data_IF_756257058359
#
_entry.id   IF_756257058359
#
_cell.length_a   1.000
_cell.length_b   1.000
_cell.length_c   1.000
_cell.angle_alpha   90.00
_cell.angle_beta   90.00
_cell.angle_gamma   90.00
#
_symmetry.space_group_name_H-M   'P 1'
#
loop_
_entity.id
_entity.type
_entity.pdbx_description
1 polymer ?
#
# COMPACT_ATOMS: atom_id res chain seq x y z
N UNK A 1 4.42 2.75 9.33
CA UNK A 1 3.68 3.82 8.90
C UNK A 1 3.29 2.93 7.82
N UNK A 2 1.97 2.54 7.66
CA UNK A 2 1.40 1.94 6.57
C UNK A 2 1.78 2.37 5.38
N UNK A 3 2.23 2.90 4.56
CA UNK A 3 2.33 3.56 3.56
C UNK A 3 2.07 2.71 2.07
N UNK A 4 0.49 2.67 2.10
CA UNK A 4 -0.07 2.31 1.08
C UNK A 4 0.28 3.40 -0.19
N UNK A 5 1.14 3.17 -0.94
CA UNK A 5 1.84 3.91 -1.86
C UNK A 5 0.60 3.94 -2.94
N UNK A 6 -0.29 4.25 -2.99
CA UNK A 6 -1.20 4.65 -4.47
C UNK A 6 -2.22 3.69 -4.58
N UNK A 7 -3.58 3.95 -4.68
CA UNK A 7 -3.95 3.14 -5.58
C UNK A 7 -3.69 4.06 -6.99
N UNK A 8 -3.16 3.42 -8.07
CA UNK A 8 -2.80 3.62 -8.95
C UNK A 8 -3.67 3.61 -9.95
N UNK A 9 -4.41 4.53 -10.62
CA UNK A 9 -5.73 4.53 -11.76
C UNK A 9 -4.70 4.67 -13.08
N UNK A 10 -5.04 4.15 -13.92
CA UNK A 10 -3.78 4.25 -15.02
C UNK A 10 -4.25 5.12 -16.26
N UNK A 11 -6.27 5.49 -16.19
CA UNK A 11 -7.09 6.36 -16.72
C UNK A 11 -7.55 7.92 -16.22
N UNK A 12 -7.26 8.09 -14.67
CA UNK A 12 -7.29 9.61 -14.64
C UNK A 12 -6.34 10.11 -14.61
N UNK A 13 -6.44 11.61 -15.81
CA UNK A 13 -5.26 12.16 -15.83
C UNK A 13 -4.60 12.99 -14.35
N UNK A 14 -5.47 12.33 -13.05
CA UNK A 14 -4.74 13.39 -11.65
C UNK A 14 -5.01 11.77 -11.14
N UNK A 15 -3.70 11.89 -10.15
CA UNK A 15 -3.28 11.08 -8.94
C UNK A 15 -4.08 11.71 -7.77
N UNK A 16 -4.74 10.75 -7.27
CA UNK A 16 -5.68 11.10 -5.96
C UNK A 16 -5.29 10.45 -5.10
N UNK A 17 -4.53 11.25 -4.17
CA UNK A 17 -4.02 10.60 -2.44
C UNK A 17 -4.59 11.09 -1.53
N UNK A 18 -5.44 9.89 -0.99
CA UNK A 18 -5.96 9.98 -0.09
C UNK A 18 -5.04 9.62 1.57
N UNK A 19 -5.17 10.52 2.55
CA UNK A 19 -4.49 10.50 3.87
C UNK A 19 -5.81 9.97 5.33
N UNK A 20 -5.74 9.01 5.30
CA UNK A 20 -6.23 8.19 6.73
C UNK A 20 -5.58 7.84 7.56
N UNK A 21 -5.95 8.69 8.98
CA UNK A 21 -5.26 8.73 10.32
C UNK A 21 -5.97 6.90 10.70
N UNK A 22 -4.84 6.07 11.08
CA UNK A 22 -5.18 4.84 11.86
C UNK A 22 -4.53 5.07 13.00
N UNK A 23 -5.29 4.32 13.72
CA UNK A 23 -4.96 4.15 15.09
C UNK A 23 -3.31 3.07 15.00
N UNK A 24 -2.90 2.93 16.09
CA UNK A 24 -1.31 2.50 16.14
C UNK A 24 -1.30 0.89 15.56
N UNK A 25 -2.55 0.26 16.46
CA UNK A 25 -2.11 -1.20 15.98
C UNK A 25 -3.68 -1.51 15.31
N UNK A 26 -3.21 -1.25 14.06
CA UNK A 26 -4.54 -1.66 13.20
C UNK A 26 -4.15 -2.98 12.59
N UNK A 27 -5.37 -3.61 12.62
CA UNK A 27 -5.77 -4.83 11.83
C UNK A 27 -5.69 -4.83 10.37
N UNK A 28 -5.54 -6.03 9.60
CA UNK A 28 -6.02 -5.64 8.12
C UNK A 28 -7.72 -5.83 7.79
N UNK A 29 -8.38 -6.12 8.52
CA UNK A 29 -9.70 -5.97 8.17
C UNK A 29 -10.04 -4.55 8.21
N UNK A 30 -9.36 -3.47 9.27
CA UNK A 30 -10.03 -2.64 9.40
C UNK A 30 -8.89 -1.75 8.25
N UNK A 31 -7.93 -1.80 7.95
CA UNK A 31 -7.48 -1.71 6.72
C UNK A 31 -8.12 -1.47 5.35
N UNK A 32 -8.80 -3.26 5.33
CA UNK A 32 -9.37 -3.30 4.09
C UNK A 32 -10.91 -2.21 4.30
N UNK A 33 -11.93 -2.68 5.31
CA UNK A 33 -12.95 -1.54 5.55
C UNK A 33 -12.78 0.17 5.17
N UNK A 34 -11.66 0.75 5.21
CA UNK A 34 -10.64 1.80 5.21
C UNK A 34 -10.55 2.20 3.69
N UNK A 35 -9.80 1.41 3.11
CA UNK A 35 -9.56 1.02 1.90
C UNK A 35 -10.98 1.28 0.93
N UNK A 36 -11.85 0.14 1.31
CA UNK A 36 -13.42 -0.44 0.64
C UNK A 36 -14.05 1.13 0.69
N UNK A 37 -14.15 1.71 1.78
CA UNK A 37 -14.66 3.21 1.97
C UNK A 37 -13.94 4.34 1.05
N UNK A 38 -12.97 4.64 1.36
CA UNK A 38 -12.35 5.60 0.03
C UNK A 38 -12.85 4.46 -1.55
N UNK A 39 -12.41 3.54 -1.53
CA UNK A 39 -13.32 3.28 -2.73
C UNK A 39 -14.69 3.76 -3.58
N UNK A 40 -15.40 3.04 -2.39
CA UNK A 40 -16.75 3.53 -2.50
C UNK A 40 -16.98 5.33 -2.61
N UNK A 41 -16.86 5.73 -1.94
CA UNK A 41 -16.59 7.66 -2.02
C UNK A 41 -16.06 7.91 -3.35
N UNK A 42 -15.26 7.44 -3.79
CA UNK A 42 -14.12 7.83 -5.04
C UNK A 42 -14.53 7.58 -6.26
N UNK A 43 -15.97 7.11 -6.39
CA UNK A 43 -16.57 6.26 -7.07
C UNK A 43 -16.20 5.97 -8.67
N UNK A 44 -14.79 5.51 -8.65
CA UNK A 44 -14.61 4.91 -9.37
C UNK A 44 -14.64 3.34 -9.72
N UNK A 45 -14.44 2.88 -11.09
CA UNK A 45 -14.87 1.68 -11.04
C UNK A 45 -13.82 1.14 -10.79
N UNK A 46 -13.91 -0.52 -10.39
CA UNK A 46 -12.93 -1.54 -9.10
C UNK A 46 -11.60 -1.91 -10.74
N UNK A 47 -11.88 -1.71 -11.99
CA UNK A 47 -10.84 -2.10 -13.06
C UNK A 47 -9.65 -0.87 -13.10
N UNK A 48 -10.02 0.30 -12.51
CA UNK A 48 -9.42 1.44 -12.45
C UNK A 48 -8.10 1.08 -11.39
N UNK A 49 -8.63 0.42 -9.82
CA UNK A 49 -7.33 -0.19 -9.42
C UNK A 49 -6.67 -1.41 -9.79
N UNK A 50 -5.69 -1.04 -10.21
CA UNK A 50 -4.49 -2.31 -10.65
C UNK A 50 -3.62 -2.47 -9.94
N UNK A 51 -2.90 -1.69 -8.96
CA UNK A 51 -1.88 -2.45 -7.79
C UNK A 51 -2.05 -1.88 -6.46
N UNK A 52 -1.84 -2.62 -5.85
CA UNK A 52 -1.88 -2.54 -4.75
C UNK A 52 -0.13 -2.60 -4.01
N UNK A 53 0.11 -1.28 -3.65
CA UNK A 53 1.64 -1.37 -2.82
C UNK A 53 1.93 -1.29 -1.88
N UNK A 54 2.45 -2.30 -0.93
CA UNK A 54 2.66 -2.33 0.45
C UNK A 54 4.39 -2.30 1.07
N UNK A 55 4.17 -2.07 1.93
CA UNK A 55 5.65 -1.93 3.20
C UNK A 55 5.75 -3.37 3.16
N UNK A 56 5.42 -4.37 3.30
CA UNK A 56 5.60 -5.41 3.19
C UNK A 56 5.27 -6.11 4.87
N UNK A 57 5.07 -5.34 5.35
CA UNK A 57 4.69 -5.57 7.20
C UNK A 57 3.40 -7.18 6.96
N UNK A 58 3.51 -8.08 7.80
CA UNK A 58 2.85 -9.07 7.83
C UNK A 58 1.11 -9.05 8.26
N UNK A 59 1.04 -7.63 8.39
CA UNK A 59 -0.75 -7.13 8.61
C UNK A 59 -1.07 -7.01 7.09
N UNK A 60 -0.33 -6.50 6.38
CA UNK A 60 -0.54 -6.02 4.79
C UNK A 60 -0.37 -7.49 4.22
N UNK A 61 1.06 -8.64 4.07
CA UNK A 61 1.32 -9.51 3.21
C UNK A 61 0.76 -10.79 4.07
N UNK A 62 0.33 -11.25 5.16
CA UNK A 62 0.24 -12.31 5.48
C UNK A 62 -1.16 -13.04 4.62
N UNK A 63 -0.57 -14.51 4.26
CA UNK A 63 -1.07 -15.34 3.30
C UNK A 63 -2.47 -15.46 3.55
N UNK A 64 -2.62 -15.84 5.10
CA UNK A 64 -4.64 -15.90 5.21
C UNK A 64 -4.94 -14.63 5.45
N UNK A 65 -4.29 -13.77 6.56
CA UNK A 65 -4.90 -12.62 7.33
C UNK A 65 -4.29 -11.23 6.42
N UNK A 66 -3.69 -11.15 5.60
CA UNK A 66 -3.16 -9.91 4.91
C UNK A 66 -4.14 -9.20 4.42
N UNK A 67 -3.54 -7.96 4.19
CA UNK A 67 -4.49 -7.00 3.62
C UNK A 67 -4.73 -7.13 1.75
N UNK A 68 -3.49 -7.41 1.70
CA UNK A 68 -3.62 -8.20 0.14
C UNK A 68 -4.51 -9.25 0.02
N UNK A 69 -4.09 -9.95 0.65
CA UNK A 69 -5.08 -11.11 0.68
C UNK A 69 -6.49 -11.08 0.54
N UNK A 70 -7.27 -10.18 1.67
CA UNK A 70 -8.60 -9.81 1.55
C UNK A 70 -8.82 -8.99 0.18
N UNK A 71 -8.09 -7.73 -0.41
CA UNK A 71 -8.12 -7.07 -1.19
C UNK A 71 -8.77 -7.98 -2.81
N UNK A 72 -7.75 -9.25 -2.62
CA UNK A 72 -7.59 -10.21 -3.93
C UNK A 72 -8.84 -11.38 -4.10
N UNK A 73 -9.30 -11.07 -2.80
CA UNK A 73 -10.81 -11.70 -2.63
C UNK A 73 -11.77 -11.17 -3.41
N UNK A 74 -11.82 -9.94 -2.92
CA UNK A 74 -12.99 -8.85 -4.00
C UNK A 74 -12.71 -8.63 -5.23
N UNK A 75 -11.34 -8.50 -5.68
CA UNK A 75 -10.68 -7.95 -6.89
C UNK A 75 -9.58 -8.88 -7.12
N UNK A 76 -9.59 -10.05 -7.91
CA UNK A 76 -8.70 -10.86 -8.68
C UNK A 76 -7.26 -10.55 -9.18
N UNK A 77 -7.50 -9.32 -10.72
CA UNK A 77 -7.51 -8.71 -10.72
C UNK A 77 -6.36 -7.62 -10.79
N UNK A 78 -6.50 -7.50 -8.96
CA UNK A 78 -5.11 -6.61 -8.55
C UNK A 78 -4.20 -7.43 -8.39
N UNK A 79 -3.20 -6.68 -8.86
CA UNK A 79 -1.40 -6.82 -8.90
C UNK A 79 -0.93 -6.64 -7.37
N UNK A 80 -0.14 -7.02 -6.54
CA UNK A 80 0.14 -6.74 -5.83
C UNK A 80 2.01 -6.50 -5.59
N UNK A 81 2.17 -5.29 -5.62
CA UNK A 81 3.78 -5.18 -5.52
C UNK A 81 4.41 -4.78 -4.18
N UNK A 82 5.69 -5.12 -3.74
CA UNK A 82 6.25 -4.26 -2.27
C UNK A 82 6.92 -2.71 -2.74
N UNK A 83 6.67 -2.05 -1.65
CA UNK A 83 7.35 -0.46 -1.90
C UNK A 83 8.64 -0.97 -1.85
N UNK A 84 8.99 -0.22 -3.39
CA UNK A 84 10.06 0.31 -3.84
C UNK A 84 11.19 0.82 -2.88
N UNK A 85 10.70 1.93 -2.09
CA UNK A 85 11.51 2.53 -1.22
C UNK A 85 11.78 1.99 -0.55
N UNK A 86 11.45 0.79 0.34
CA UNK A 86 11.13 0.23 1.48
C UNK A 86 11.98 -0.82 1.30
N UNK A 87 12.50 -1.46 -0.08
CA UNK A 87 13.11 -2.05 -0.78
C UNK A 87 14.74 -1.59 -1.28
N UNK A 88 14.85 -0.19 -1.75
CA UNK A 88 15.81 0.76 -1.61
C UNK A 88 16.46 1.15 -0.54
N UNK A 89 15.78 1.40 0.06
CA UNK A 89 16.46 1.63 1.63
C UNK A 89 17.09 0.53 2.16
N UNK A 90 16.38 -0.96 2.03
CA UNK A 90 17.19 -1.97 2.50
C UNK A 90 18.29 -2.17 2.00
N UNK A 91 18.45 -1.85 0.64
CA UNK A 91 19.84 -2.45 -0.24
C UNK A 91 20.09 -1.11 0.00
N UNK A 92 20.07 0.07 0.53
CA UNK A 92 21.28 1.23 0.52
C UNK A 92 22.13 1.02 1.96
N UNK A 93 21.43 0.10 3.00
CA UNK A 93 21.96 0.11 4.35
C UNK A 93 23.20 -0.82 4.35
N UNK A 94 23.36 -1.63 2.77
CA UNK A 94 24.42 -2.25 2.46
C UNK A 94 25.65 -1.44 2.10
N UNK A 95 25.12 -0.13 1.27
CA UNK A 95 26.23 0.21 0.28
C UNK A 95 26.68 1.34 1.20
N UNK A 96 25.98 2.41 1.76
CA UNK A 96 26.57 3.12 2.23
C UNK A 96 25.35 4.39 3.38
N UNK A 97 26.24 4.88 4.67
CA UNK A 97 25.63 5.34 5.36
C UNK A 97 24.18 6.37 5.40
N UNK A 98 25.04 7.56 4.67
CA UNK A 98 24.15 8.27 4.08
C UNK A 98 22.99 8.10 3.30
N UNK A 99 22.96 7.49 2.50
CA UNK A 99 21.92 7.32 1.54
C UNK A 99 21.15 5.93 2.35
N UNK A 100 21.54 5.29 3.43
CA UNK A 100 20.66 4.61 4.24
C UNK A 100 19.79 5.35 4.58
N UNK A 101 20.67 6.79 5.44
CA UNK A 101 19.71 7.41 6.58
C UNK A 101 19.13 8.53 5.14
N UNK A 102 19.12 8.77 4.45
CA UNK A 102 18.09 9.51 4.05
C UNK A 102 16.97 8.64 3.06
N UNK A 103 16.93 7.15 2.93
CA UNK A 103 15.94 6.13 2.67
C UNK A 103 15.07 5.82 3.50
N UNK A 104 15.72 5.86 4.84
CA UNK A 104 15.06 5.45 6.27
C UNK A 104 14.24 6.57 7.11
N UNK A 105 14.00 7.50 6.44
CA UNK A 105 13.24 8.93 6.60
C UNK A 105 12.69 8.72 6.20
N UNK A 106 12.24 8.21 5.04
CA UNK A 106 10.88 7.82 4.22
C UNK A 106 10.22 6.37 4.28
N UNK A 107 10.68 5.94 5.07
CA UNK A 107 9.95 4.60 5.57
C UNK A 107 8.88 4.81 7.01
#
# INVERSE_FOLDING_TARGET
>A
MFSVSGLHSFNTPNLQLNFTKLPGRTKSEELFCVINSIYEDSRLPSTQFVVVCTDGASVSTGSKSGLVTRVKQEATHIVSTLCMIHREAIAAKNINENLADALSTFI
#
